data_IF_064936896036
#
_entry.id   IF_064936896036
#
_cell.length_a   1.000
_cell.length_b   1.000
_cell.length_c   1.000
_cell.angle_alpha   90.00
_cell.angle_beta   90.00
_cell.angle_gamma   90.00
#
_symmetry.space_group_name_H-M   'P 1'
#
loop_
_entity.id
_entity.type
_entity.pdbx_description
1 polymer ?
#
# COMPACT_ATOMS: atom_id res chain seq x y z
N UNK A 1 1.88 -29.94 -9.98
CA UNK A 1 2.71 -29.11 -11.22
C UNK A 1 3.66 -27.96 -10.95
N UNK A 2 4.84 -28.64 -11.45
CA UNK A 2 5.75 -27.59 -10.80
C UNK A 2 6.02 -25.85 -12.26
N UNK A 3 5.71 -25.11 -11.61
CA UNK A 3 6.04 -24.15 -12.60
C UNK A 3 7.63 -23.89 -12.87
N UNK A 4 7.80 -23.58 -14.23
CA UNK A 4 9.59 -24.00 -14.69
C UNK A 4 9.24 -22.31 -15.07
N UNK A 5 10.50 -21.85 -14.99
CA UNK A 5 10.91 -20.44 -15.52
C UNK A 5 10.31 -20.25 -17.28
N UNK A 6 10.66 -20.68 -17.84
CA UNK A 6 9.77 -21.10 -19.26
C UNK A 6 8.32 -20.38 -19.61
N UNK A 7 7.63 -21.08 -18.09
CA UNK A 7 6.20 -21.06 -18.27
C UNK A 7 5.97 -19.69 -18.26
N UNK A 8 6.70 -19.16 -16.69
CA UNK A 8 6.76 -17.32 -16.59
C UNK A 8 7.47 -16.50 -17.35
N UNK A 9 8.66 -16.93 -18.45
CA UNK A 9 9.02 -16.00 -19.48
C UNK A 9 7.66 -15.90 -21.28
N UNK A 10 7.26 -17.08 -20.97
CA UNK A 10 6.08 -17.03 -21.93
C UNK A 10 4.53 -16.39 -21.27
N UNK A 11 4.30 -16.29 -20.12
CA UNK A 11 3.09 -15.27 -19.71
C UNK A 11 3.68 -14.08 -19.63
N UNK A 12 5.22 -13.42 -19.40
CA UNK A 12 5.20 -12.36 -19.31
C UNK A 12 5.48 -11.47 -20.76
N UNK A 13 5.90 -12.59 -21.74
CA UNK A 13 5.50 -11.95 -23.15
C UNK A 13 4.03 -11.78 -23.38
N UNK A 14 3.01 -12.48 -23.31
CA UNK A 14 1.89 -12.66 -23.30
C UNK A 14 0.87 -11.16 -22.92
N UNK A 15 1.96 -10.20 -21.79
CA UNK A 15 1.42 -9.20 -21.54
C UNK A 15 1.00 -8.10 -22.12
N UNK A 16 0.53 -7.39 -22.09
CA UNK A 16 -0.01 -5.90 -22.53
C UNK A 16 0.99 -4.75 -22.13
N UNK A 17 1.71 -4.07 -22.94
CA UNK A 17 2.73 -3.45 -22.93
C UNK A 17 2.17 -2.63 -21.54
N UNK A 18 1.36 -2.33 -21.48
CA UNK A 18 0.57 -1.11 -20.16
C UNK A 18 0.63 -1.70 -19.13
N UNK A 19 0.86 -3.21 -19.03
CA UNK A 19 1.33 -3.88 -17.48
C UNK A 19 2.25 -4.19 -17.10
N UNK A 20 3.59 -4.23 -18.13
CA UNK A 20 4.95 -4.56 -18.45
C UNK A 20 5.37 -3.74 -17.60
N UNK A 21 4.96 -2.36 -16.70
CA UNK A 21 5.29 -1.70 -15.96
C UNK A 21 5.26 -1.95 -14.21
N UNK A 22 3.95 -2.53 -14.20
CA UNK A 22 3.48 -2.61 -12.85
C UNK A 22 3.74 -4.46 -12.51
N UNK A 23 4.39 -5.33 -13.46
CA UNK A 23 5.18 -5.70 -13.47
C UNK A 23 6.40 -6.03 -13.18
N UNK A 24 7.17 -4.75 -13.60
CA UNK A 24 8.33 -4.82 -13.39
C UNK A 24 8.46 -3.81 -11.84
N UNK A 25 7.83 -3.11 -11.45
CA UNK A 25 7.96 -2.59 -10.21
C UNK A 25 7.53 -3.86 -9.22
N UNK A 26 6.77 -5.10 -9.09
CA UNK A 26 6.22 -6.17 -8.58
C UNK A 26 7.40 -6.97 -8.17
N UNK A 27 8.09 -6.75 -9.84
CA UNK A 27 9.43 -7.56 -9.57
C UNK A 27 10.80 -7.12 -8.93
N UNK A 28 10.59 -5.78 -8.92
CA UNK A 28 11.37 -4.65 -8.25
C UNK A 28 11.56 -5.05 -6.76
N UNK A 29 10.45 -5.37 -6.48
CA UNK A 29 9.81 -5.36 -5.12
C UNK A 29 9.75 -6.87 -4.75
N UNK A 30 10.02 -7.90 -5.61
CA UNK A 30 10.27 -9.29 -5.07
C UNK A 30 11.90 -9.30 -5.01
N UNK A 31 12.65 -8.74 -6.05
CA UNK A 31 14.30 -8.45 -5.32
C UNK A 31 14.57 -7.93 -4.36
N UNK A 32 13.86 -6.76 -4.21
CA UNK A 32 14.41 -6.24 -2.59
C UNK A 32 13.83 -6.83 -1.23
N UNK A 33 13.05 -8.00 -1.67
CA UNK A 33 12.39 -8.63 -0.57
C UNK A 33 13.33 -9.83 -0.26
N UNK A 34 13.62 -10.94 -1.54
CA UNK A 34 14.08 -11.85 -1.33
C UNK A 34 15.84 -11.73 -1.33
N UNK A 35 16.40 -11.17 -2.18
CA UNK A 35 17.54 -11.03 -2.96
C UNK A 35 18.20 -9.78 -2.12
N UNK A 36 17.61 -8.54 -1.73
CA UNK A 36 18.26 -7.56 -0.87
C UNK A 36 18.44 -8.26 0.95
N UNK A 37 19.37 -8.91 1.14
CA UNK A 37 20.01 -8.78 2.23
C UNK A 37 19.71 -7.10 2.66
N UNK A 38 18.19 -6.80 3.04
CA UNK A 38 18.23 -5.27 4.07
C UNK A 38 18.56 -5.71 5.24
N UNK A 39 19.90 -5.56 6.00
CA UNK A 39 19.92 -5.10 7.03
C UNK A 39 20.13 -4.20 7.55
N UNK A 40 18.77 -3.39 6.87
CA UNK A 40 18.35 -2.07 7.39
C UNK A 40 16.47 -2.13 7.45
N UNK A 41 16.05 -1.46 8.38
CA UNK A 41 15.24 -1.83 9.07
C UNK A 41 14.13 -1.26 7.39
N UNK A 42 13.12 -1.85 7.03
CA UNK A 42 12.32 -0.99 6.08
C UNK A 42 11.68 0.28 6.28
N UNK A 43 12.05 0.54 7.92
CA UNK A 43 11.36 2.14 7.69
C UNK A 43 12.58 3.09 7.36
N UNK A 44 13.49 3.05 7.27
CA UNK A 44 14.59 3.60 6.36
C UNK A 44 14.28 4.45 4.91
N UNK A 45 13.46 3.20 4.30
CA UNK A 45 12.70 3.91 3.51
C UNK A 45 11.04 4.88 3.20
N UNK A 46 10.78 5.06 4.50
CA UNK A 46 9.69 5.72 5.19
C UNK A 46 10.33 7.41 4.94
N UNK A 47 9.07 8.59 4.39
CA UNK A 47 9.75 9.60 4.65
C UNK A 47 9.22 9.96 5.65
N UNK A 48 9.32 11.49 6.74
CA UNK A 48 9.34 12.31 7.77
C UNK A 48 8.04 11.78 7.81
N UNK A 49 7.35 12.47 6.79
CA UNK A 49 5.60 12.82 6.66
C UNK A 49 4.81 10.83 6.62
N UNK A 50 5.49 10.03 6.20
CA UNK A 50 4.99 9.00 6.63
C UNK A 50 5.15 8.11 7.92
N UNK A 51 5.73 8.34 8.53
CA UNK A 51 6.60 8.30 9.54
C UNK A 51 5.70 8.72 10.87
N UNK A 52 5.70 9.95 10.54
CA UNK A 52 4.63 11.18 11.59
C UNK A 52 3.52 10.47 11.23
N UNK A 53 3.11 10.04 10.15
CA UNK A 53 1.41 9.56 9.84
C UNK A 53 1.12 8.39 10.84
N UNK A 54 2.17 7.60 10.44
CA UNK A 54 2.25 6.01 11.25
C UNK A 54 1.89 5.99 13.13
N UNK A 55 2.94 7.26 13.38
CA UNK A 55 3.61 7.45 14.85
C UNK A 55 1.63 7.86 15.26
N UNK A 56 1.04 9.07 14.06
CA UNK A 56 0.06 9.50 14.67
C UNK A 56 -1.25 8.01 15.04
N UNK A 57 -1.34 7.63 13.83
CA UNK A 57 -2.43 6.84 13.86
C UNK A 57 -2.29 5.52 14.78
N UNK A 58 -1.06 5.04 15.47
CA UNK A 58 -0.98 4.51 16.86
C UNK A 58 -1.47 5.13 17.95
N UNK A 59 -0.97 6.50 18.19
CA UNK A 59 -1.63 7.58 19.43
C UNK A 59 -3.21 7.70 18.86
N UNK A 60 -4.26 7.33 17.39
CA UNK A 60 -4.86 7.89 17.68
C UNK A 60 -5.64 6.11 18.08
N UNK A 61 -5.46 5.32 17.99
CA UNK A 61 -5.83 3.95 18.19
C UNK A 61 -5.26 3.97 19.90
N UNK A 62 -5.25 3.93 20.20
CA UNK A 62 -4.13 4.17 21.82
C UNK A 62 -5.65 5.17 22.66
N UNK A 63 -5.81 6.25 22.02
CA UNK A 63 -6.70 7.00 22.91
C UNK A 63 -7.75 6.89 22.54
N UNK A 64 -8.37 5.91 21.78
CA UNK A 64 -9.73 6.03 21.62
C UNK A 64 -10.22 7.19 20.20
N UNK A 65 -9.13 7.78 19.53
CA UNK A 65 -9.62 8.58 18.55
C UNK A 65 -9.75 8.21 17.22
N UNK A 66 -10.36 6.56 16.89
CA UNK A 66 -10.91 5.76 16.00
C UNK A 66 -12.69 5.81 15.66
N UNK A 67 -13.09 6.09 15.05
CA UNK A 67 -14.65 6.03 14.47
C UNK A 67 -14.70 4.95 13.36
N UNK A 68 -16.00 4.21 13.65
CA UNK A 68 -16.01 3.15 12.41
C UNK A 68 -16.66 4.31 11.23
N UNK A 69 -16.28 3.20 10.22
CA UNK A 69 -16.80 3.50 8.60
C UNK A 69 -18.42 4.12 8.82
N UNK A 70 -19.26 3.41 9.32
CA UNK A 70 -20.28 4.06 9.10
C UNK A 70 -20.58 5.21 9.76
N UNK A 71 -20.39 5.90 11.01
CA UNK A 71 -19.86 6.77 11.63
C UNK A 71 -19.21 7.63 11.20
N UNK A 72 -18.39 7.91 10.64
CA UNK A 72 -17.36 8.54 9.35
C UNK A 72 -18.73 9.03 8.32
N UNK A 73 -19.27 7.80 7.25
CA UNK A 73 -20.12 8.37 6.53
C UNK A 73 -21.39 8.74 6.91
N UNK A 74 -21.72 8.86 7.92
CA UNK A 74 -22.89 9.51 8.37
C UNK A 74 -22.32 10.93 8.71
N UNK A 75 -21.00 11.33 9.52
CA UNK A 75 -20.26 12.62 9.66
C UNK A 75 -20.52 12.93 8.48
N UNK A 76 -19.59 13.04 7.61
CA UNK A 76 -19.67 13.92 6.09
C UNK A 76 -21.15 13.91 5.46
N UNK A 77 -22.10 13.34 5.80
CA UNK A 77 -23.30 13.26 4.93
C UNK A 77 -23.97 14.67 6.17
N UNK A 78 -23.42 14.62 7.50
CA UNK A 78 -24.28 15.48 8.07
C UNK A 78 -23.70 16.95 7.66
N UNK A 79 -22.34 17.25 7.86
CA UNK A 79 -21.17 18.12 7.43
C UNK A 79 -21.96 18.35 5.86
N UNK A 80 -21.54 17.91 4.79
CA UNK A 80 -22.19 18.15 3.83
C UNK A 80 -24.09 18.32 3.76
N UNK A 81 -24.42 18.50 4.62
CA UNK A 81 -25.77 19.04 4.44
C UNK A 81 -26.37 20.71 5.18
N UNK A 82 -25.24 19.93 6.70
CA UNK A 82 -24.83 21.98 7.32
C UNK A 82 -24.87 23.34 6.35
N UNK A 83 -23.99 22.60 5.22
CA UNK A 83 -22.98 23.65 3.89
C UNK A 83 -24.20 23.40 2.94
N UNK A 84 -24.93 23.31 3.22
CA UNK A 84 -26.13 23.44 2.17
C UNK A 84 -27.38 24.01 2.42
N UNK A 85 -27.54 24.69 3.38
CA UNK A 85 -28.48 25.82 4.23
C UNK A 85 -27.85 27.06 3.76
#
# INVERSE_FOLDING_TARGET
>A
MEITIKDLENDLKSLPKELLQQVSDYVAFLKQKYNGQVNEDWATYLSTSQKESIEKGASDIEEGRVISHDEAKQKIKEYLNSKTV
#
